data_IF_547483946389
#
_entry.id   IF_547483946389
#
_cell.length_a   1.000
_cell.length_b   1.000
_cell.length_c   1.000
_cell.angle_alpha   90.00
_cell.angle_beta   90.00
_cell.angle_gamma   90.00
#
_symmetry.space_group_name_H-M   'P 1'
#
loop_
_entity.id
_entity.type
_entity.pdbx_description
1 polymer ?
#
# COMPACT_ATOMS: atom_id res chain seq x y z
N UNK A 1 5.19 -41.54 -36.99
CA UNK A 1 5.12 -41.90 -38.81
C UNK A 1 6.03 -43.51 -38.72
N UNK A 2 6.03 -44.04 -39.28
CA UNK A 2 6.71 -45.43 -39.72
C UNK A 2 7.76 -45.50 -40.31
N UNK A 3 9.04 -45.74 -39.92
CA UNK A 3 10.28 -45.22 -41.04
C UNK A 3 10.54 -46.80 -41.57
N UNK A 4 10.06 -46.81 -42.84
CA UNK A 4 10.45 -47.57 -43.77
C UNK A 4 11.87 -47.92 -44.58
N UNK A 5 11.62 -48.76 -44.02
CA UNK A 5 13.75 -49.28 -44.26
C UNK A 5 13.79 -49.88 -45.51
N UNK A 6 12.77 -50.19 -46.63
CA UNK A 6 13.16 -51.19 -47.59
C UNK A 6 13.74 -50.53 -49.05
N UNK A 7 13.65 -48.66 -48.42
CA UNK A 7 14.66 -48.20 -49.67
C UNK A 7 15.78 -47.42 -49.81
N UNK A 8 16.54 -48.34 -49.28
CA UNK A 8 17.75 -48.21 -49.11
C UNK A 8 18.21 -48.21 -50.56
N UNK A 9 18.33 -46.90 -51.34
CA UNK A 9 18.65 -47.12 -52.63
C UNK A 9 20.33 -47.16 -52.78
N UNK A 10 20.70 -47.53 -53.44
CA UNK A 10 22.44 -48.02 -53.28
C UNK A 10 22.82 -46.33 -54.56
N UNK A 11 23.62 -45.04 -54.03
CA UNK A 11 23.62 -44.29 -54.87
C UNK A 11 25.29 -44.20 -55.83
N UNK A 12 25.21 -44.15 -56.92
CA UNK A 12 26.32 -43.84 -58.00
C UNK A 12 25.89 -42.34 -58.67
N UNK A 13 26.69 -41.64 -59.31
CA UNK A 13 27.25 -40.17 -59.54
C UNK A 13 26.54 -40.17 -61.01
N UNK A 14 26.05 -41.33 -61.19
CA UNK A 14 25.78 -41.20 -63.07
C UNK A 14 24.51 -41.15 -63.72
N UNK A 15 23.09 -41.29 -62.71
CA UNK A 15 21.78 -40.36 -63.42
C UNK A 15 21.35 -39.21 -62.86
N UNK A 16 21.34 -38.82 -64.19
CA UNK A 16 20.85 -37.06 -64.25
C UNK A 16 19.36 -36.89 -63.80
N UNK A 17 19.27 -37.54 -62.81
CA UNK A 17 17.86 -36.78 -61.98
C UNK A 17 18.88 -37.31 -60.39
N UNK A 18 19.57 -37.02 -59.89
CA UNK A 18 20.04 -37.14 -58.81
C UNK A 18 19.80 -35.94 -58.35
N UNK A 19 20.84 -35.13 -58.67
CA UNK A 19 20.51 -33.62 -58.51
C UNK A 19 19.33 -33.12 -57.91
N UNK A 20 18.08 -33.47 -58.63
CA UNK A 20 16.36 -33.29 -58.76
C UNK A 20 16.23 -33.78 -57.07
N UNK A 21 16.54 -35.26 -57.19
CA UNK A 21 15.83 -35.62 -55.27
C UNK A 21 16.99 -35.21 -54.65
N UNK A 22 17.81 -34.95 -54.88
CA UNK A 22 18.98 -34.69 -53.54
C UNK A 22 17.87 -32.85 -53.30
N UNK A 23 17.81 -32.32 -54.14
CA UNK A 23 17.12 -30.82 -54.07
C UNK A 23 15.63 -30.78 -53.30
N UNK A 24 15.28 -32.27 -54.35
CA UNK A 24 13.24 -32.33 -53.14
C UNK A 24 14.07 -32.68 -51.76
N UNK A 25 15.07 -33.53 -51.66
CA UNK A 25 14.84 -34.09 -50.08
C UNK A 25 15.69 -32.53 -49.24
N UNK A 26 16.23 -31.95 -50.04
CA UNK A 26 16.97 -30.68 -49.09
C UNK A 26 15.68 -29.75 -48.87
N UNK A 27 14.77 -29.86 -49.72
CA UNK A 27 13.86 -28.57 -50.09
C UNK A 27 12.87 -29.45 -48.26
N UNK A 28 12.36 -30.69 -48.47
CA UNK A 28 11.43 -31.26 -47.49
C UNK A 28 12.52 -30.86 -45.99
N UNK A 29 13.52 -30.77 -46.27
CA UNK A 29 14.50 -30.87 -44.64
C UNK A 29 14.24 -29.50 -44.30
N UNK A 30 14.51 -28.41 -45.30
CA UNK A 30 14.49 -27.58 -44.74
C UNK A 30 12.68 -26.61 -44.22
N UNK A 31 11.64 -27.50 -44.94
CA UNK A 31 10.55 -26.71 -44.68
C UNK A 31 10.40 -27.42 -43.34
N UNK A 32 10.86 -28.76 -42.84
CA UNK A 32 10.84 -29.10 -41.69
C UNK A 32 10.81 -27.97 -40.83
N UNK A 33 12.72 -27.61 -41.20
CA UNK A 33 13.69 -26.74 -40.14
C UNK A 33 12.41 -25.81 -39.90
N UNK A 34 12.04 -25.25 -40.62
CA UNK A 34 11.24 -23.77 -40.93
C UNK A 34 10.29 -24.06 -39.52
N UNK A 35 9.39 -25.18 -40.46
CA UNK A 35 7.73 -25.30 -39.39
C UNK A 35 8.42 -25.20 -38.01
N UNK A 36 9.30 -26.48 -37.67
CA UNK A 36 10.17 -26.85 -36.19
C UNK A 36 10.45 -25.45 -35.82
N UNK A 37 11.18 -24.32 -36.49
CA UNK A 37 11.74 -22.83 -36.15
C UNK A 37 10.43 -22.59 -35.80
N UNK A 38 9.38 -22.32 -36.18
CA UNK A 38 8.07 -21.20 -35.94
C UNK A 38 7.49 -22.07 -35.06
N UNK A 39 7.59 -23.21 -34.22
CA UNK A 39 6.92 -23.83 -33.52
C UNK A 39 7.88 -23.18 -32.29
N UNK A 40 8.65 -23.51 -32.28
CA UNK A 40 10.23 -22.99 -31.46
C UNK A 40 9.75 -21.64 -31.11
N UNK A 41 9.48 -21.36 -31.68
CA UNK A 41 9.52 -19.14 -31.22
C UNK A 41 8.16 -18.87 -30.89
N UNK A 42 7.16 -19.68 -31.39
CA UNK A 42 5.71 -19.85 -30.62
C UNK A 42 6.00 -19.85 -29.01
N UNK A 43 6.12 -21.68 -29.13
CA UNK A 43 6.93 -21.78 -27.96
C UNK A 43 7.31 -21.09 -26.46
N UNK A 44 8.58 -19.91 -27.51
CA UNK A 44 9.00 -19.45 -25.99
C UNK A 44 8.36 -18.80 -26.14
N UNK A 45 7.49 -17.49 -26.79
CA UNK A 45 7.00 -16.86 -26.62
C UNK A 45 5.49 -17.22 -26.08
N UNK A 46 5.02 -18.10 -25.69
CA UNK A 46 4.17 -18.76 -24.87
C UNK A 46 4.77 -18.70 -23.62
N UNK A 47 5.62 -19.38 -23.43
CA UNK A 47 6.28 -19.71 -21.96
C UNK A 47 7.12 -18.67 -21.61
N UNK A 48 7.09 -17.49 -21.99
CA UNK A 48 7.66 -16.16 -21.43
C UNK A 48 6.44 -15.30 -21.15
N UNK A 49 5.19 -15.17 -22.01
CA UNK A 49 4.28 -14.51 -21.21
C UNK A 49 3.54 -15.45 -20.36
N UNK A 50 3.75 -16.70 -20.24
CA UNK A 50 3.24 -17.84 -19.19
C UNK A 50 3.57 -17.30 -18.23
N UNK A 51 4.92 -17.27 -17.72
CA UNK A 51 5.65 -17.22 -16.49
C UNK A 51 5.72 -15.67 -15.96
N UNK A 52 5.22 -14.62 -17.44
CA UNK A 52 4.87 -13.49 -16.82
C UNK A 52 3.62 -13.10 -15.93
N UNK A 53 2.38 -14.00 -16.87
CA UNK A 53 1.30 -14.14 -16.00
C UNK A 53 1.60 -15.09 -14.53
N UNK A 54 2.30 -15.77 -14.38
CA UNK A 54 2.53 -16.54 -13.21
C UNK A 54 3.09 -15.78 -12.13
N UNK A 55 3.69 -15.24 -12.70
CA UNK A 55 4.35 -13.76 -11.33
C UNK A 55 3.54 -12.76 -10.86
N UNK A 56 2.80 -12.38 -11.96
CA UNK A 56 1.54 -11.18 -11.92
C UNK A 56 0.09 -12.23 -11.31
N UNK A 57 0.11 -13.38 -11.37
CA UNK A 57 -1.15 -14.02 -10.18
C UNK A 57 -1.16 -14.41 -8.87
N UNK A 58 0.65 -14.21 -8.48
CA UNK A 58 0.96 -14.84 -7.27
C UNK A 58 0.16 -13.46 -6.06
N UNK A 59 0.79 -12.22 -6.79
CA UNK A 59 0.08 -10.77 -5.57
C UNK A 59 -1.24 -10.60 -6.29
N UNK A 60 -2.14 -10.52 -5.61
CA UNK A 60 -3.57 -10.07 -5.82
C UNK A 60 -3.97 -8.29 -6.57
N UNK A 61 -4.88 -8.57 -7.00
CA UNK A 61 -4.80 -7.04 -7.59
C UNK A 61 -5.37 -6.19 -6.44
N UNK A 62 -4.47 -5.02 -6.79
CA UNK A 62 -4.21 -3.88 -5.33
C UNK A 62 -3.33 -4.54 -4.31
N UNK A 63 -2.49 -5.58 -4.24
CA UNK A 63 -1.36 -6.19 -3.71
C UNK A 63 -0.46 -5.36 -3.77
N UNK A 64 0.46 -5.13 -2.88
CA UNK A 64 1.59 -3.83 -2.69
C UNK A 64 3.02 -4.79 -2.28
N UNK A 65 3.72 -4.58 -3.02
CA UNK A 65 4.82 -5.17 -2.97
C UNK A 65 6.32 -4.71 -3.03
N UNK A 66 7.60 -4.66 -2.19
CA UNK A 66 8.69 -4.01 -2.77
C UNK A 66 9.46 -4.34 -3.82
N UNK A 67 10.26 -3.42 -4.63
CA UNK A 67 10.80 -4.01 -5.69
C UNK A 67 11.53 -3.43 -5.89
N UNK A 68 12.84 -2.95 -5.14
CA UNK A 68 13.81 -1.83 -4.80
C UNK A 68 14.83 -1.53 -6.13
N UNK A 69 15.01 -2.80 -7.16
CA UNK A 69 15.38 -2.78 -8.08
C UNK A 69 14.49 -2.62 -9.82
N UNK A 70 13.16 -2.59 -9.52
CA UNK A 70 12.24 -2.14 -10.82
C UNK A 70 12.13 -3.77 -11.47
N UNK A 71 12.26 -4.50 -10.88
CA UNK A 71 11.82 -6.07 -12.07
C UNK A 71 10.60 -6.02 -12.08
N UNK A 72 9.56 -5.74 -11.41
CA UNK A 72 7.88 -5.45 -11.59
C UNK A 72 7.80 -4.84 -13.05
N UNK A 73 6.94 -5.74 -14.08
CA UNK A 73 6.52 -5.15 -15.19
C UNK A 73 5.76 -3.93 -14.89
N UNK A 74 5.60 -2.66 -15.31
CA UNK A 74 5.20 -1.69 -15.68
C UNK A 74 3.40 -1.55 -16.31
N UNK A 75 3.47 -2.93 -16.71
CA UNK A 75 1.69 -3.18 -17.19
C UNK A 75 1.41 -3.99 -15.78
N UNK A 76 1.62 -4.34 -15.07
CA UNK A 76 1.17 -5.17 -14.33
C UNK A 76 1.23 -4.81 -13.17
N UNK A 77 1.99 -3.64 -12.34
CA UNK A 77 2.91 -3.02 -11.33
C UNK A 77 3.10 -1.54 -11.53
N UNK A 78 2.51 -0.73 -10.63
CA UNK A 78 2.76 0.57 -10.21
C UNK A 78 3.46 1.06 -9.43
N UNK A 79 4.01 2.12 -9.40
CA UNK A 79 4.72 2.84 -8.38
C UNK A 79 3.80 3.73 -7.19
N UNK A 80 4.01 3.17 -5.91
CA UNK A 80 2.50 3.83 -5.03
C UNK A 80 3.13 5.30 -4.71
N UNK A 81 3.15 6.16 -5.52
CA UNK A 81 3.17 7.05 -5.54
C UNK A 81 1.83 8.70 -5.78
N UNK A 82 0.67 7.71 -5.45
CA UNK A 82 -0.38 9.00 -5.80
C UNK A 82 -0.86 9.10 -7.25
N UNK A 83 0.22 7.86 -8.06
CA UNK A 83 -0.26 8.86 -9.37
C UNK A 83 -1.76 8.49 -10.28
N UNK A 84 -2.20 9.38 -11.04
CA UNK A 84 -3.63 9.00 -11.91
C UNK A 84 -2.87 7.81 -13.02
N UNK A 85 -4.07 6.98 -13.51
CA UNK A 85 -4.40 5.83 -14.05
C UNK A 85 -5.66 5.68 -14.95
N UNK A 86 -5.27 5.34 -15.69
CA UNK A 86 -6.55 4.81 -16.93
C UNK A 86 -7.51 4.26 -16.29
N UNK A 87 -8.51 4.34 -15.88
CA UNK A 87 -9.53 3.22 -15.57
C UNK A 87 -10.07 2.24 -17.00
N UNK A 88 -10.17 2.67 -17.82
CA UNK A 88 -10.77 1.84 -19.22
C UNK A 88 -9.30 0.63 -19.55
N UNK A 89 -7.60 1.16 -19.05
CA UNK A 89 -6.89 0.18 -19.29
C UNK A 89 -6.86 -0.27 -17.80
N UNK A 90 -6.75 -0.01 -16.39
CA UNK A 90 -7.02 -0.68 -15.26
C UNK A 90 -8.52 -0.93 -14.70
N UNK A 91 -9.56 -1.74 -15.73
CA UNK A 91 -10.93 -1.58 -15.27
C UNK A 91 -10.74 -2.78 -14.26
N UNK A 92 -10.09 -3.65 -14.42
CA UNK A 92 -10.33 -4.75 -13.39
C UNK A 92 -9.93 -4.25 -12.16
N UNK A 93 -9.00 -3.60 -11.74
CA UNK A 93 -8.55 -3.02 -10.37
C UNK A 93 -9.90 -2.02 -9.97
N UNK A 94 -10.08 -0.55 -10.79
CA UNK A 94 -11.02 0.19 -10.89
C UNK A 94 -12.29 -0.99 -10.12
N UNK A 95 -12.76 -1.50 -10.90
CA UNK A 95 -14.00 -2.41 -10.81
C UNK A 95 -13.97 -2.56 -9.14
N UNK A 96 -12.94 -3.24 -8.44
CA UNK A 96 -12.33 -4.00 -7.39
C UNK A 96 -12.62 -2.88 -6.45
N UNK A 97 -12.10 -1.88 -6.43
CA UNK A 97 -12.33 -0.59 -5.42
C UNK A 97 -13.87 0.12 -5.55
N UNK A 98 -14.29 0.32 -6.59
CA UNK A 98 -15.56 1.26 -7.02
C UNK A 98 -16.79 0.25 -6.75
N UNK A 99 -17.54 1.53 -6.04
CA UNK A 99 -19.52 0.77 -6.11
C UNK A 99 -20.18 1.83 -6.59
N UNK A 100 -20.88 1.92 -6.99
CA UNK A 100 -22.23 2.90 -7.60
C UNK A 100 -23.40 3.18 -6.62
N UNK A 101 -23.27 3.87 -5.97
CA UNK A 101 -24.96 4.70 -5.13
C UNK A 101 -25.91 5.14 -6.22
N UNK A 102 -26.61 4.05 -5.89
CA UNK A 102 -28.26 4.61 -6.52
C UNK A 102 -28.92 5.51 -5.75
N UNK A 103 -28.84 5.82 -4.78
CA UNK A 103 -29.75 6.71 -4.01
C UNK A 103 -29.07 6.59 -2.42
N UNK A 104 -29.60 7.83 -1.44
CA UNK A 104 -29.81 8.29 -0.21
C UNK A 104 -31.25 7.70 0.18
N UNK A 105 -31.83 7.57 1.57
CA UNK A 105 -32.91 7.32 2.13
C UNK A 105 -32.79 8.18 3.31
N UNK A 106 -33.32 9.23 3.06
CA UNK A 106 -32.96 10.33 3.83
C UNK A 106 -33.69 9.92 5.42
N UNK A 107 -34.68 9.23 5.05
CA UNK A 107 -35.48 9.26 6.74
C UNK A 107 -35.12 8.10 7.31
N UNK A 108 -34.07 7.56 6.92
CA UNK A 108 -33.24 6.34 7.45
C UNK A 108 -31.89 6.20 7.51
N UNK A 109 -30.87 7.48 6.96
CA UNK A 109 -30.16 7.64 6.62
C UNK A 109 -29.20 6.48 6.12
N UNK A 110 -29.72 6.41 5.31
CA UNK A 110 -29.15 4.78 4.86
C UNK A 110 -29.00 5.48 3.18
N UNK A 111 -27.49 4.60 2.47
CA UNK A 111 -26.94 4.82 1.25
C UNK A 111 -27.32 3.74 0.74
N UNK A 112 -27.99 3.90 -0.34
CA UNK A 112 -28.16 2.70 -1.54
C UNK A 112 -26.97 2.21 -2.34
N UNK A 113 -26.30 0.98 -1.77
CA UNK A 113 -25.53 0.55 -2.87
C UNK A 113 -25.42 -1.25 -2.89
N UNK A 114 -26.30 -1.42 -3.92
CA UNK A 114 -26.49 -2.86 -4.24
C UNK A 114 -24.92 -3.67 -4.25
N UNK A 115 -25.07 -4.79 -3.04
CA UNK A 115 -23.63 -5.82 -3.01
C UNK A 115 -22.39 -4.77 -2.84
N UNK A 116 -22.73 -3.82 -1.97
CA UNK A 116 -21.44 -3.02 -2.16
C UNK A 116 -20.16 -4.11 -1.14
N UNK A 117 -20.35 -5.14 0.08
CA UNK A 117 -19.56 -5.82 0.22
C UNK A 117 -18.95 -5.20 1.50
N UNK A 118 -19.31 -3.59 2.22
CA UNK A 118 -18.62 -3.69 3.08
C UNK A 118 -18.63 -4.14 4.48
N UNK A 119 -17.84 -3.69 5.24
CA UNK A 119 -18.43 -4.14 6.61
C UNK A 119 -18.22 -2.99 8.04
N UNK A 120 -18.64 -3.47 8.58
CA UNK A 120 -18.52 -1.85 10.12
C UNK A 120 -17.41 -1.26 10.20
N UNK A 121 -17.09 -0.11 10.66
CA UNK A 121 -16.01 0.76 10.42
C UNK A 121 -15.07 0.63 9.36
N UNK A 122 -15.67 0.22 8.09
CA UNK A 122 -14.69 0.12 6.89
C UNK A 122 -14.45 1.48 6.42
N UNK A 123 -13.68 2.13 6.02
CA UNK A 123 -13.44 3.71 5.30
C UNK A 123 -14.05 3.68 4.09
N UNK A 124 -14.61 4.58 3.69
CA UNK A 124 -15.32 4.84 2.44
C UNK A 124 -15.07 6.12 2.06
N UNK A 125 -14.52 6.50 1.14
CA UNK A 125 -15.35 7.70 -0.04
C UNK A 125 -16.11 7.80 -1.28
N UNK A 126 -16.67 9.12 -0.60
CA UNK A 126 -17.47 9.40 -2.18
C UNK A 126 -17.24 10.45 -3.21
N UNK A 127 -17.66 10.50 -4.00
CA UNK A 127 -17.46 11.32 -5.36
C UNK A 127 -18.15 12.40 -5.70
N UNK A 128 -18.80 12.51 -4.51
CA UNK A 128 -20.20 13.66 -4.93
C UNK A 128 -20.41 14.67 -3.53
N UNK A 129 -20.75 15.56 -3.36
CA UNK A 129 -21.29 16.47 -2.46
C UNK A 129 -22.62 16.53 -2.41
N UNK A 130 -23.59 16.57 -1.29
CA UNK A 130 -25.01 16.93 -1.39
C UNK A 130 -25.87 15.94 -0.28
N UNK A 131 -27.01 16.33 0.14
CA UNK A 131 -27.47 14.84 1.15
C UNK A 131 -26.97 14.71 2.53
N UNK A 132 -25.92 15.64 2.82
CA UNK A 132 -25.24 15.36 4.12
C UNK A 132 -23.84 15.10 3.44
N UNK A 133 -23.48 14.59 2.77
CA UNK A 133 -22.40 14.29 2.18
C UNK A 133 -21.18 15.12 1.61
N UNK A 134 -20.03 15.32 1.71
CA UNK A 134 -19.11 15.70 0.98
C UNK A 134 -18.07 14.85 0.55
N UNK A 135 -17.64 15.73 -0.80
CA UNK A 135 -17.26 14.66 -1.72
C UNK A 135 -15.60 14.60 -1.09
N UNK A 136 -15.12 13.67 -1.41
CA UNK A 136 -13.38 13.06 -0.90
C UNK A 136 -12.67 13.23 0.69
N UNK A 137 -14.12 13.21 1.13
CA UNK A 137 -14.45 13.18 2.99
C UNK A 137 -14.28 11.37 3.50
N UNK A 138 -13.44 11.20 4.05
CA UNK A 138 -13.53 9.85 4.65
C UNK A 138 -14.79 9.83 5.75
N UNK A 139 -15.51 8.65 5.66
CA UNK A 139 -16.58 8.15 6.60
C UNK A 139 -16.34 6.58 6.52
N UNK A 140 -16.79 6.41 8.09
CA UNK A 140 -17.04 5.32 8.69
C UNK A 140 -18.08 4.76 8.36
N UNK A 141 -18.19 3.48 7.56
CA UNK A 141 -19.27 2.41 7.47
C UNK A 141 -19.73 2.29 8.60
N UNK A 142 -21.74 2.19 8.88
CA UNK A 142 -22.38 1.25 9.94
C UNK A 142 -23.42 1.20 9.40
N UNK A 143 -23.68 -0.14 10.53
CA UNK A 143 -24.94 -0.75 10.25
C UNK A 143 -25.12 -1.22 8.59
N UNK A 144 -23.98 -1.97 8.25
CA UNK A 144 -24.09 -2.51 6.53
C UNK A 144 -24.97 -3.43 6.92
N UNK A 145 -25.91 -3.91 5.14
CA UNK A 145 -26.49 -4.99 4.78
C UNK A 145 -25.86 -5.30 3.72
N UNK A 146 -26.74 -6.52 3.20
CA UNK A 146 -25.78 -6.64 1.47
C UNK A 146 -26.00 -5.24 0.42
N UNK A 147 -27.01 -4.53 0.98
CA UNK A 147 -27.32 -3.41 -0.37
C UNK A 147 -27.71 -2.36 0.06
N UNK A 148 -26.94 -1.72 1.63
CA UNK A 148 -27.38 -0.09 2.02
C UNK A 148 -26.86 -0.42 3.27
N UNK A 149 -26.21 0.82 3.76
CA UNK A 149 -25.47 1.23 5.05
C UNK A 149 -25.37 2.69 5.45
N UNK A 150 -25.32 2.55 6.90
CA UNK A 150 -25.53 4.50 7.11
C UNK A 150 -23.54 4.23 7.23
N UNK A 151 -23.60 5.76 7.38
CA UNK A 151 -22.44 6.30 7.60
C UNK A 151 -22.25 7.04 8.97
N UNK A 152 -20.72 7.37 9.41
CA UNK A 152 -20.35 8.37 10.29
C UNK A 152 -19.17 8.79 9.96
N UNK A 153 -18.66 10.06 10.83
CA UNK A 153 -17.33 10.62 10.64
C UNK A 153 -16.20 10.19 11.56
N UNK A 154 -16.43 9.29 12.54
CA UNK A 154 -15.53 8.75 13.21
C UNK A 154 -15.88 6.87 13.73
N UNK A 155 -15.01 6.19 13.29
CA UNK A 155 -15.12 4.48 13.87
C UNK A 155 -16.13 4.03 14.50
N UNK A 156 -16.59 4.74 15.49
CA UNK A 156 -18.12 4.32 16.28
C UNK A 156 -18.74 5.52 16.30
N UNK A 157 -18.94 6.54 15.57
CA UNK A 157 -19.29 7.36 15.85
C UNK A 157 -21.26 7.58 15.59
N UNK A 158 -21.46 8.75 15.54
CA UNK A 158 -22.75 9.47 16.04
C UNK A 158 -23.61 8.93 14.47
N UNK A 159 -24.09 7.90 13.92
CA UNK A 159 -25.03 8.19 11.85
C UNK A 159 -25.01 9.95 11.84
N UNK A 160 -24.34 10.02 10.76
CA UNK A 160 -24.49 11.24 10.03
C UNK A 160 -25.92 11.51 9.18
N UNK A 161 -26.56 12.42 9.80
CA UNK A 161 -27.85 12.90 9.48
C UNK A 161 -28.21 13.38 7.80
N UNK A 162 -28.87 11.97 7.02
CA UNK A 162 -28.50 12.66 5.55
C UNK A 162 -29.78 12.70 4.92
N UNK A 163 -29.53 14.67 4.29
CA UNK A 163 -30.89 15.15 4.03
C UNK A 163 -31.21 14.96 2.80
N UNK A 164 -30.79 14.37 2.01
CA UNK A 164 -31.57 14.30 0.41
C UNK A 164 -30.75 13.39 -0.48
N UNK A 165 -31.71 12.43 -1.27
CA UNK A 165 -31.04 11.43 -2.29
C UNK A 165 -30.09 12.34 -3.04
N UNK A 166 -28.89 11.13 -3.21
CA UNK A 166 -27.43 11.60 -4.53
C UNK A 166 -27.56 9.85 -4.63
N UNK A 167 -26.65 10.11 -5.99
CA UNK A 167 -26.14 9.06 -6.73
C UNK A 167 -24.66 9.29 -7.08
N UNK A 168 -23.82 8.42 -7.27
CA UNK A 168 -22.60 8.79 -7.40
C UNK A 168 -21.60 7.30 -7.62
N UNK A 169 -20.39 8.01 -7.54
CA UNK A 169 -19.27 6.36 -7.10
C UNK A 169 -18.75 6.75 -5.87
N UNK A 170 -18.49 5.60 -5.47
CA UNK A 170 -17.81 5.10 -4.16
C UNK A 170 -16.67 4.18 -4.05
N UNK A 171 -15.86 4.51 -3.08
CA UNK A 171 -14.70 4.10 -3.25
C UNK A 171 -14.37 3.49 -1.54
N UNK A 172 -14.07 1.92 -1.36
CA UNK A 172 -14.09 1.32 -0.80
C UNK A 172 -12.74 1.17 -0.13
N UNK A 173 -11.77 1.85 -0.84
CA UNK A 173 -10.33 1.56 -0.14
C UNK A 173 -10.27 2.59 0.11
N UNK A 174 -9.95 3.78 1.00
CA UNK A 174 -9.74 5.08 0.83
C UNK A 174 -7.98 5.30 0.37
N UNK A 175 -7.33 4.36 0.02
CA UNK A 175 -5.72 4.57 -0.31
C UNK A 175 -5.94 5.62 -1.83
N UNK A 176 -7.32 4.66 -2.77
CA UNK A 176 -7.35 5.20 -3.98
C UNK A 176 -8.13 6.32 -3.73
N UNK A 177 -8.17 6.65 -5.12
CA UNK A 177 -8.69 8.26 -5.18
C UNK A 177 -10.10 8.58 -6.61
N UNK A 178 -10.93 9.33 -6.70
CA UNK A 178 -11.45 9.50 -8.20
C UNK A 178 -10.81 9.62 -9.36
N UNK A 179 -9.46 10.37 -9.46
CA UNK A 179 -8.68 10.90 -10.05
C UNK A 179 -8.81 12.16 -10.69
N UNK A 180 -9.45 12.48 -12.39
CA UNK A 180 -10.07 13.12 -12.78
C UNK A 180 -11.75 13.16 -12.77
N UNK A 181 -12.06 11.95 -11.62
CA UNK A 181 -13.86 12.00 -11.71
C UNK A 181 -14.52 11.35 -12.54
N UNK A 182 -13.70 10.89 -13.94
CA UNK A 182 -14.48 10.41 -15.11
C UNK A 182 -13.31 9.33 -15.41
N UNK A 183 -12.19 9.17 -15.98
CA UNK A 183 -11.65 8.79 -16.94
C UNK A 183 -10.33 7.80 -16.23
N UNK A 184 -9.55 8.78 -14.95
CA UNK A 184 -8.58 8.06 -14.43
C UNK A 184 -9.35 8.02 -12.80
N UNK A 185 -8.20 7.24 -12.22
CA UNK A 185 -8.35 7.12 -10.59
C UNK A 185 -7.30 7.34 -10.65
N UNK A 186 -6.66 7.26 -9.24
CA UNK A 186 -5.58 7.70 -8.56
C UNK A 186 -4.91 6.22 -7.64
N UNK A 187 -3.96 5.79 -7.45
CA UNK A 187 -3.40 4.94 -6.55
C UNK A 187 -2.75 5.22 -5.72
N UNK A 188 -2.77 4.05 -4.41
CA UNK A 188 -2.09 4.73 -2.90
C UNK A 188 -0.62 5.77 -3.03
N UNK A 189 -0.56 6.56 -2.26
CA UNK A 189 1.10 7.00 -1.93
C UNK A 189 1.51 6.44 -0.78
N UNK A 190 2.44 5.34 -0.64
CA UNK A 190 3.04 5.12 0.20
C UNK A 190 4.46 5.57 0.79
N UNK A 191 4.57 7.02 -0.42
CA UNK A 191 5.75 7.18 -0.10
C UNK A 191 6.34 7.87 1.80
N UNK A 192 7.30 7.73 2.37
CA UNK A 192 7.68 7.94 3.67
C UNK A 192 6.98 7.73 4.74
N UNK A 193 5.57 6.88 4.54
CA UNK A 193 5.14 6.44 5.44
C UNK A 193 5.27 4.67 5.79
N UNK A 194 5.25 4.12 7.15
CA UNK A 194 5.20 2.78 7.30
C UNK A 194 3.90 2.01 7.09
N UNK A 195 3.84 1.13 6.92
CA UNK A 195 2.88 0.31 6.65
C UNK A 195 2.12 -0.02 8.49
N UNK A 196 0.90 -0.16 8.72
CA UNK A 196 0.52 -0.37 10.06
C UNK A 196 -0.62 -1.61 9.64
N UNK A 197 -0.45 -2.81 10.20
CA UNK A 197 -1.71 -3.75 10.63
C UNK A 197 -2.73 -3.26 10.65
N UNK A 198 -3.88 -3.42 9.92
CA UNK A 198 -5.26 -2.77 10.05
C UNK A 198 -5.89 -3.83 11.38
N UNK A 199 -6.62 -3.13 12.25
CA UNK A 199 -8.04 -3.54 13.24
C UNK A 199 -7.15 -3.75 14.87
N UNK A 200 -7.94 -3.98 15.48
CA UNK A 200 -7.50 -4.15 17.20
C UNK A 200 -6.75 -5.55 17.16
N UNK A 201 -5.57 -5.25 17.43
CA UNK A 201 -4.96 -6.90 17.87
C UNK A 201 -5.49 -7.89 19.15
N UNK A 202 -5.24 -9.11 18.40
CA UNK A 202 -6.42 -9.76 19.55
C UNK A 202 -5.85 -9.69 21.30
N UNK A 203 -4.35 -9.31 21.44
CA UNK A 203 -4.45 -9.86 23.01
C UNK A 203 -3.18 -9.03 23.51
N UNK A 204 -2.44 -8.60 22.45
CA UNK A 204 -1.60 -7.73 22.63
C UNK A 204 -1.69 -6.10 23.16
N UNK A 205 -1.16 -5.28 24.66
CA UNK A 205 -1.66 -4.49 24.88
C UNK A 205 -0.23 -3.72 24.52
N UNK A 206 -0.77 -2.21 24.05
CA UNK A 206 0.38 -0.94 23.87
C UNK A 206 0.47 -0.37 25.93
N UNK A 207 1.33 0.00 26.12
CA UNK A 207 1.89 0.76 27.21
C UNK A 207 1.12 1.21 28.37
N UNK A 208 0.36 2.21 27.63
CA UNK A 208 -1.27 2.96 28.27
C UNK A 208 -2.40 1.60 28.37
N UNK A 209 -2.62 0.57 28.00
CA UNK A 209 -3.02 -0.45 28.25
C UNK A 209 -4.15 -0.33 27.05
N UNK A 210 -5.22 -1.63 26.83
CA UNK A 210 -6.05 -1.79 25.54
C UNK A 210 -5.38 -2.20 24.78
N UNK A 211 -5.60 -3.18 23.55
CA UNK A 211 -4.48 -3.61 22.41
C UNK A 211 -4.26 -2.46 21.56
N UNK A 212 -3.06 -2.78 20.56
CA UNK A 212 -2.47 -2.18 19.73
C UNK A 212 -4.18 -1.89 18.80
N UNK A 213 -4.15 -1.13 17.95
CA UNK A 213 -5.24 -0.43 16.90
C UNK A 213 -4.58 0.18 16.02
N UNK A 214 -4.74 -0.55 14.20
CA UNK A 214 -4.47 0.00 13.55
C UNK A 214 -5.13 0.85 12.72
N UNK A 215 -6.09 0.53 13.27
CA UNK A 215 -7.51 1.75 12.34
C UNK A 215 -7.91 0.23 11.44
N UNK A 216 -8.74 0.96 10.71
CA UNK A 216 -9.35 0.32 9.50
C UNK A 216 -8.40 0.34 8.06
N UNK A 217 -8.54 -0.50 7.09
CA UNK A 217 -7.99 -0.66 5.69
C UNK A 217 -7.81 0.78 5.37
N UNK A 218 -6.90 1.26 5.32
CA UNK A 218 -6.61 2.35 4.21
C UNK A 218 -6.36 3.84 5.31
N UNK A 219 -6.25 3.43 6.74
CA UNK A 219 -6.20 4.74 7.56
C UNK A 219 -5.12 5.36 7.85
N UNK A 220 -4.78 6.51 7.74
CA UNK A 220 -3.95 7.34 7.85
C UNK A 220 -3.20 8.03 9.35
N UNK A 221 -2.48 7.35 10.14
CA UNK A 221 -2.20 7.86 11.32
C UNK A 221 -1.17 8.56 11.44
N UNK A 222 -0.92 10.04 11.96
CA UNK A 222 0.11 10.94 12.39
C UNK A 222 1.19 10.51 13.07
N UNK A 223 2.58 10.65 13.36
CA UNK A 223 3.46 10.57 14.24
C UNK A 223 3.09 10.61 15.48
N UNK A 224 3.79 9.98 16.64
CA UNK A 224 3.12 10.63 18.10
C UNK A 224 4.12 9.86 19.07
N UNK A 225 4.20 10.49 19.75
CA UNK A 225 5.40 10.44 21.02
C UNK A 225 4.36 9.72 21.98
N UNK A 226 4.94 9.12 22.71
CA UNK A 226 4.33 8.69 23.96
C UNK A 226 4.27 9.63 24.76
N UNK A 227 3.03 9.75 25.75
CA UNK A 227 3.01 10.74 26.63
C UNK A 227 4.15 11.05 28.00
N UNK A 228 4.67 11.25 28.34
CA UNK A 228 5.91 11.86 29.56
C UNK A 228 5.67 13.16 29.64
N UNK A 229 5.88 13.07 31.18
CA UNK A 229 5.96 14.23 31.99
C UNK A 229 7.46 14.01 32.64
N UNK A 230 8.37 15.33 32.69
CA UNK A 230 9.05 15.42 33.96
C UNK A 230 8.47 15.87 35.17
N UNK A 231 8.71 16.00 36.29
CA UNK A 231 8.01 16.07 37.35
C UNK A 231 9.59 17.15 38.47
N UNK A 232 9.99 17.68 38.62
CA UNK A 232 10.87 18.43 39.16
C UNK A 232 10.37 19.10 40.56
N UNK A 233 10.64 18.75 41.69
CA UNK A 233 10.49 19.07 42.67
C UNK A 233 11.57 19.13 43.91
N UNK A 234 11.72 20.40 43.95
CA UNK A 234 13.17 21.23 45.03
C UNK A 234 12.39 20.72 46.16
N UNK A 235 13.09 19.64 47.15
CA UNK A 235 12.85 19.42 48.45
C UNK A 235 13.89 20.07 48.77
N UNK A 236 14.00 21.53 49.63
CA UNK A 236 14.94 22.06 50.48
C UNK A 236 14.62 22.82 52.11
N UNK A 237 14.70 21.68 53.15
CA UNK A 237 14.04 22.31 54.19
C UNK A 237 15.17 23.18 54.69
N UNK A 238 15.72 24.24 54.30
CA UNK A 238 16.94 24.45 54.61
C UNK A 238 17.32 26.23 53.49
N UNK A 239 16.54 26.12 52.43
CA UNK A 239 17.06 27.44 51.17
C UNK A 239 18.18 27.30 50.95
N UNK A 240 18.98 26.60 50.75
CA UNK A 240 20.28 26.35 50.44
C UNK A 240 20.95 26.05 48.85
N UNK A 241 21.77 26.68 48.02
CA UNK A 241 21.54 26.51 47.01
C UNK A 241 23.01 25.82 46.50
N UNK A 242 22.94 24.88 45.85
CA UNK A 242 24.22 23.66 45.54
C UNK A 242 24.04 23.86 43.75
N UNK A 243 25.20 24.74 43.43
CA UNK A 243 25.31 24.03 41.82
C UNK A 243 27.45 23.83 42.05
N UNK A 244 27.39 23.06 41.26
CA UNK A 244 28.98 22.54 40.65
C UNK A 244 29.75 23.78 41.15
N UNK A 245 30.93 23.75 42.18
CA UNK A 245 31.96 25.07 42.20
C UNK A 245 31.51 25.54 43.45
N UNK A 246 30.73 25.20 45.03
CA UNK A 246 30.96 25.46 45.79
C UNK A 246 31.98 25.59 46.88
N UNK A 247 32.89 26.54 46.53
CA UNK A 247 33.73 26.56 47.70
C UNK A 247 33.28 26.27 49.19
N UNK A 248 33.53 25.40 49.58
CA UNK A 248 33.02 25.38 51.29
C UNK A 248 33.25 26.97 52.12
N UNK A 249 32.57 26.90 52.66
CA UNK A 249 32.04 28.58 52.99
C UNK A 249 33.33 28.88 54.37
N UNK A 250 34.41 29.99 53.47
CA UNK A 250 34.93 30.49 54.30
C UNK A 250 33.99 31.65 55.02
N UNK A 251 34.22 31.70 56.66
CA UNK A 251 33.61 32.42 57.46
C UNK A 251 33.29 33.77 57.37
N UNK A 252 31.58 33.80 57.27
CA UNK A 252 30.86 35.00 57.66
C UNK A 252 30.13 35.79 56.38
N UNK A 253 30.36 35.38 55.06
CA UNK A 253 29.81 35.76 53.42
C UNK A 253 28.07 35.45 53.39
N UNK A 254 27.12 35.54 52.90
CA UNK A 254 26.00 35.36 52.39
C UNK A 254 26.67 35.24 50.50
N UNK A 255 26.98 33.88 49.82
CA UNK A 255 27.14 33.72 48.40
C UNK A 255 25.53 33.55 48.00
N UNK A 256 25.09 34.50 47.35
CA UNK A 256 23.88 34.54 46.68
C UNK A 256 24.04 33.46 44.90
N UNK A 257 24.20 32.62 45.08
CA UNK A 257 24.68 31.91 44.02
C UNK A 257 23.12 31.50 42.98
N UNK A 258 22.86 31.66 41.79
CA UNK A 258 21.84 31.13 41.15
C UNK A 258 22.30 29.79 41.07
N UNK A 259 21.20 28.66 41.55
CA UNK A 259 20.88 27.72 41.20
C UNK A 259 20.31 27.64 40.40
N UNK A 260 20.64 27.19 38.72
CA UNK A 260 19.67 26.97 37.47
C UNK A 260 19.16 25.42 37.65
N UNK A 261 17.71 25.75 38.06
CA UNK A 261 16.83 24.04 38.18
C UNK A 261 16.29 24.17 37.22
N UNK A 262 16.62 23.57 35.85
CA UNK A 262 16.06 23.53 34.86
C UNK A 262 16.02 22.37 33.85
N UNK A 263 14.93 21.95 33.97
CA UNK A 263 14.71 20.26 32.76
C UNK A 263 15.26 20.83 31.47
N UNK A 264 16.55 20.54 31.28
CA UNK A 264 17.21 20.73 29.94
C UNK A 264 16.29 19.86 28.60
N UNK A 265 16.57 20.20 27.80
CA UNK A 265 16.86 19.35 26.25
C UNK A 265 17.19 17.72 26.89
N UNK A 266 16.93 16.58 25.89
CA UNK A 266 17.59 15.38 26.37
C UNK A 266 19.52 15.29 25.90
N UNK A 267 20.07 14.89 26.90
CA UNK A 267 21.56 15.25 26.80
C UNK A 267 21.91 13.49 26.80
N UNK A 268 23.15 13.30 26.49
CA UNK A 268 24.44 11.87 27.07
C UNK A 268 24.19 11.48 28.43
N UNK A 269 23.64 10.25 28.64
CA UNK A 269 23.62 9.60 30.01
C UNK A 269 25.40 9.59 30.13
N UNK A 270 26.21 9.45 29.26
CA UNK A 270 27.62 8.67 29.26
C UNK A 270 27.59 7.33 29.10
N UNK A 271 26.34 6.37 28.48
CA UNK A 271 26.40 5.07 28.11
C UNK A 271 25.54 5.00 27.19
N UNK A 272 24.18 5.97 27.19
CA UNK A 272 23.72 5.17 25.53
C UNK A 272 23.90 6.13 24.60
N UNK A 273 24.86 7.02 24.76
CA UNK A 273 25.71 7.55 23.38
C UNK A 273 25.10 9.05 23.71
N UNK A 274 25.23 9.63 22.34
CA UNK A 274 24.04 10.85 22.31
C UNK A 274 23.21 11.28 21.97
N UNK A 275 22.00 11.69 22.47
CA UNK A 275 20.54 11.56 21.49
C UNK A 275 20.34 11.82 20.22
N UNK A 276 19.48 11.70 19.48
CA UNK A 276 19.62 11.98 18.32
C UNK A 276 18.25 12.90 17.98
N UNK A 277 18.22 14.11 17.20
CA UNK A 277 17.48 14.58 17.02
C UNK A 277 16.82 15.25 15.72
N UNK A 278 15.28 15.36 15.52
CA UNK A 278 14.89 15.14 14.19
C UNK A 278 13.75 16.15 14.25
N UNK A 279 13.15 16.80 13.27
CA UNK A 279 11.70 17.19 13.11
C UNK A 279 10.87 16.20 13.59
N UNK A 280 10.54 15.22 12.76
CA UNK A 280 9.94 13.68 12.99
C UNK A 280 10.26 12.41 13.78
N UNK A 281 9.54 12.12 14.22
CA UNK A 281 9.61 10.83 15.32
C UNK A 281 9.77 9.83 14.39
N UNK A 282 10.92 9.49 14.86
CA UNK A 282 11.55 7.86 13.79
C UNK A 282 11.83 6.78 13.88
N UNK A 283 12.08 5.46 13.91
CA UNK A 283 12.72 4.65 14.64
C UNK A 283 13.79 4.20 13.23
N UNK A 284 14.81 3.61 13.44
CA UNK A 284 15.69 3.56 12.72
C UNK A 284 15.24 2.61 11.08
N UNK A 285 15.25 3.13 10.06
CA UNK A 285 14.42 2.88 9.24
C UNK A 285 15.70 2.68 7.89
N UNK A 286 14.99 1.81 6.82
CA UNK A 286 15.88 1.68 5.38
C UNK A 286 14.43 2.33 4.66
N UNK A 287 14.79 3.11 3.43
CA UNK A 287 13.96 3.55 2.64
C UNK A 287 13.67 2.57 1.66
N UNK A 288 12.32 2.11 0.97
CA UNK A 288 12.46 0.95 -0.09
C UNK A 288 11.34 1.87 -1.13
N UNK A 289 11.47 0.48 -2.41
CA UNK A 289 10.30 1.01 -3.37
C UNK A 289 9.46 0.60 -3.41
N UNK A 290 7.91 0.70 -3.36
CA UNK A 290 7.04 -0.40 -3.39
C UNK A 290 6.21 -0.04 -4.56
N UNK A 291 5.65 -1.29 -5.62
CA UNK A 291 4.75 -0.94 -6.07
C UNK A 291 3.16 -1.48 -6.11
N UNK A 292 2.19 -1.54 -6.92
CA UNK A 292 0.95 -2.05 -6.02
C UNK A 292 0.48 -2.55 -8.01
N UNK A 293 0.28 -3.97 -7.34
CA UNK A 293 -0.52 -4.54 -8.78
C UNK A 293 -1.54 -3.80 -9.20
N UNK A 294 -2.14 -3.41 -10.48
CA UNK A 294 -2.82 -2.99 -11.39
C UNK A 294 -3.82 -3.74 -12.48
N UNK A 295 -2.73 -4.73 -12.76
CA UNK A 295 -3.25 -5.34 -13.67
C UNK A 295 -3.12 -7.16 -13.51
#
# INVERSE_FOLDING_TARGET
>A
MSFNNILSRIWDRTTPRDGLLLQAEFQRLLDNDLFLKGVTDTNASSITNLSNLINSLLIPLGGVVEDNFDQLSNSNFLHVNGQSISRATFSALWNLVRRSVTGIVAATDRISCTNHGCVEGQLVKFSFTGGGITALVNYYVRNPTTNDFQISLTDTGAILDLTSSQTGEMITNIEYGFGDGSTTFNIPDRRGVFPRGAGVHGTRAKAAGGNYNGGAVGFAGQDAMQDHRHNFSYNNVYGLIGGGGSYWLGGGTTNSGNSNLQILEPMTDGVNGTPRRSNETTPAYVAVKYKVRVA
#
